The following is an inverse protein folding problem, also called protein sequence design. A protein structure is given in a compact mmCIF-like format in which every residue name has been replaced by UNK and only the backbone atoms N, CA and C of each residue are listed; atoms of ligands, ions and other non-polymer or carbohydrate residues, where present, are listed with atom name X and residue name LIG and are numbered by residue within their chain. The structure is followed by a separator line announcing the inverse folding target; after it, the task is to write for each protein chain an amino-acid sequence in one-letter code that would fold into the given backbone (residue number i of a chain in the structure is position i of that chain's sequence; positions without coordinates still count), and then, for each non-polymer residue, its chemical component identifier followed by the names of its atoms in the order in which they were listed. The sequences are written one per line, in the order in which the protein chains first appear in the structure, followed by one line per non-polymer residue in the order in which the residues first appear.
data_IF_335852974064
#
_entry.id   IF_335852974064
#
_cell.length_a   1.000
_cell.length_b   1.000
_cell.length_c   1.000
_cell.angle_alpha   90.00
_cell.angle_beta   90.00
_cell.angle_gamma   90.00
#
_symmetry.space_group_name_H-M   'P 1'
#
loop_
_entity.id
_entity.type
_entity.pdbx_description
1 polymer ?
#
# COMPACT_ATOMS: atom_id res chain seq x y z
N UNK A 1 23.04 5.26 -64.18
CA UNK A 1 24.01 6.42 -63.87
C UNK A 1 22.75 7.56 -62.75
N UNK A 2 23.57 7.98 -62.09
CA UNK A 2 23.39 8.98 -60.79
C UNK A 2 23.92 8.50 -59.42
N UNK A 3 24.81 8.60 -58.85
CA UNK A 3 25.58 8.74 -57.53
C UNK A 3 24.67 10.02 -57.06
N UNK A 4 24.40 10.25 -56.19
CA UNK A 4 23.62 11.19 -54.58
C UNK A 4 24.34 10.62 -53.45
N UNK A 5 25.01 11.53 -53.10
CA UNK A 5 25.95 11.41 -51.94
C UNK A 5 24.75 11.38 -50.70
N UNK A 6 25.76 10.43 -49.73
CA UNK A 6 24.98 9.98 -48.00
C UNK A 6 26.25 10.49 -47.16
N UNK A 7 26.26 11.46 -47.32
CA UNK A 7 26.78 12.65 -45.97
C UNK A 7 26.12 13.21 -45.20
N UNK A 8 25.36 12.68 -44.05
CA UNK A 8 24.79 13.46 -42.68
C UNK A 8 24.42 12.86 -41.71
N UNK A 9 25.07 11.59 -41.08
CA UNK A 9 24.31 11.46 -40.00
C UNK A 9 24.91 11.11 -38.80
N UNK A 10 26.27 11.41 -38.81
CA UNK A 10 26.81 11.35 -37.82
C UNK A 10 27.72 12.11 -36.89
N UNK A 11 26.81 13.46 -36.64
CA UNK A 11 27.13 14.37 -35.67
C UNK A 11 26.09 14.73 -34.51
N UNK A 12 24.71 13.99 -34.70
CA UNK A 12 23.29 14.40 -33.70
C UNK A 12 23.85 12.81 -32.54
N UNK A 13 24.73 12.17 -32.65
CA UNK A 13 25.22 10.75 -32.12
C UNK A 13 26.46 11.17 -30.60
N UNK A 14 27.08 12.08 -30.86
CA UNK A 14 28.07 12.40 -29.90
C UNK A 14 27.16 13.64 -28.96
N UNK A 15 26.42 13.82 -29.18
CA UNK A 15 26.43 15.17 -27.52
C UNK A 15 25.24 14.68 -26.30
N UNK A 16 24.44 13.40 -26.65
CA UNK A 16 23.82 12.50 -26.14
C UNK A 16 25.00 11.25 -25.19
N UNK A 17 25.93 11.25 -25.04
CA UNK A 17 26.71 10.57 -24.39
C UNK A 17 27.78 11.06 -23.50
N UNK A 18 27.74 12.68 -23.45
CA UNK A 18 28.61 12.90 -22.17
C UNK A 18 27.73 13.64 -20.81
N UNK A 19 26.69 13.60 -20.94
CA UNK A 19 25.66 13.58 -19.50
C UNK A 19 25.58 12.55 -19.04
N UNK A 20 25.85 11.13 -18.93
CA UNK A 20 25.61 10.43 -17.78
C UNK A 20 27.09 10.37 -17.07
N UNK A 21 27.45 11.66 -16.58
CA UNK A 21 28.48 11.56 -15.57
C UNK A 21 27.71 10.66 -13.97
N UNK A 22 29.05 9.62 -13.99
CA UNK A 22 28.67 9.44 -12.79
C UNK A 22 28.43 10.05 -11.73
N UNK A 23 27.13 9.65 -11.16
CA UNK A 23 26.61 10.52 -9.43
C UNK A 23 26.50 9.18 -9.00
N UNK A 24 27.43 8.85 -8.20
CA UNK A 24 26.90 7.73 -7.03
C UNK A 24 26.04 8.06 -6.38
N UNK A 25 24.77 7.14 -6.40
CA UNK A 25 23.98 7.75 -5.05
C UNK A 25 24.40 7.43 -4.01
N UNK A 26 24.66 8.81 -3.30
CA UNK A 26 25.06 8.72 -2.02
C UNK A 26 24.08 8.87 -1.55
N UNK A 27 24.11 7.62 -0.50
CA UNK A 27 23.39 7.09 0.00
C UNK A 27 23.30 8.20 1.32
N UNK A 28 22.09 9.82 1.04
CA UNK A 28 21.61 10.55 2.00
C UNK A 28 20.56 9.47 3.00
N UNK A 29 21.12 8.92 3.27
CA UNK A 29 20.91 8.48 5.23
C UNK A 29 21.17 9.96 5.57
N UNK A 30 20.08 11.03 5.46
CA UNK A 30 19.97 12.52 6.32
C UNK A 30 20.28 12.03 7.44
N UNK A 31 21.18 11.91 8.00
CA UNK A 31 21.87 11.98 9.56
C UNK A 31 21.18 13.52 9.35
N UNK A 32 20.07 13.74 9.97
CA UNK A 32 19.79 15.17 10.76
C UNK A 32 19.80 14.99 12.12
N UNK A 33 21.19 15.38 12.84
CA UNK A 33 21.62 14.90 14.10
C UNK A 33 19.66 15.07 14.88
N UNK A 34 19.62 14.38 15.65
CA UNK A 34 18.80 14.48 16.71
C UNK A 34 17.03 13.59 15.42
N UNK A 35 16.88 12.86 14.49
CA UNK A 35 16.07 12.21 14.17
C UNK A 35 16.35 10.38 14.41
N UNK A 36 15.20 10.11 15.51
CA UNK A 36 15.25 8.98 15.68
C UNK A 36 14.83 7.95 14.15
N UNK A 37 14.94 6.70 14.54
CA UNK A 37 14.46 6.02 13.31
C UNK A 37 12.99 5.46 13.98
N UNK A 38 12.47 5.00 13.05
CA UNK A 38 11.21 4.54 13.74
C UNK A 38 11.03 3.38 14.05
N UNK A 39 11.83 2.61 14.79
CA UNK A 39 11.97 1.61 15.48
C UNK A 39 12.12 2.05 16.79
N UNK A 40 13.07 3.40 17.56
CA UNK A 40 13.40 4.04 18.54
C UNK A 40 12.26 5.13 18.84
N UNK A 41 11.06 5.25 18.23
CA UNK A 41 10.35 6.45 18.45
C UNK A 41 9.35 5.86 19.50
N UNK A 42 9.04 6.33 20.77
CA UNK A 42 8.53 5.99 21.54
C UNK A 42 7.48 6.87 22.16
N UNK A 43 5.81 6.71 20.96
CA UNK A 43 4.61 7.29 21.28
C UNK A 43 4.03 7.49 22.52
N UNK A 44 3.65 8.92 22.46
CA UNK A 44 3.02 9.47 23.91
C UNK A 44 4.10 10.11 24.54
N UNK A 45 5.47 9.78 24.22
CA UNK A 45 7.11 10.52 24.37
C UNK A 45 7.51 11.43 23.56
N UNK A 46 8.01 10.86 22.66
CA UNK A 46 8.87 11.60 21.53
C UNK A 46 8.24 12.58 20.80
N UNK A 47 8.56 13.58 20.54
CA UNK A 47 8.03 14.90 19.92
C UNK A 47 6.88 15.16 20.47
N UNK A 48 6.23 15.33 21.58
CA UNK A 48 5.27 15.47 21.69
C UNK A 48 5.00 17.39 21.69
N UNK A 49 6.32 18.01 21.99
CA UNK A 49 5.97 19.54 21.87
C UNK A 49 5.98 19.90 20.28
N UNK A 50 6.37 19.16 19.71
CA UNK A 50 6.42 19.07 17.81
C UNK A 50 5.66 19.78 17.01
N UNK A 51 5.50 21.00 16.94
CA UNK A 51 4.26 21.90 15.86
C UNK A 51 4.60 21.22 14.70
N UNK A 52 3.04 20.63 13.83
CA UNK A 52 3.59 20.83 12.38
C UNK A 52 2.05 20.56 11.79
N UNK A 53 1.77 21.15 10.21
CA UNK A 53 0.97 20.55 9.91
C UNK A 53 1.14 19.57 8.61
N UNK A 54 0.55 18.47 8.36
CA UNK A 54 0.53 16.93 7.82
C UNK A 54 -0.73 16.66 7.16
N UNK A 55 -0.54 16.36 5.93
CA UNK A 55 -1.16 16.32 4.84
C UNK A 55 -1.36 14.70 4.75
N UNK A 56 -2.50 14.07 4.90
CA UNK A 56 -2.94 12.22 4.63
C UNK A 56 -3.74 12.24 3.43
N UNK A 57 -3.14 11.90 2.77
CA UNK A 57 -3.96 11.42 1.25
C UNK A 57 -3.99 10.17 1.14
N UNK A 58 -5.33 9.71 1.26
CA UNK A 58 -5.99 8.23 1.13
C UNK A 58 -7.28 7.87 0.07
N UNK A 59 -7.46 6.83 0.41
CA UNK A 59 -8.51 6.07 -0.70
C UNK A 59 -9.59 5.91 0.32
N UNK A 60 -9.79 5.71 1.88
CA UNK A 60 -10.72 5.56 2.53
C UNK A 60 -11.90 5.82 2.52
N UNK A 61 -12.79 6.17 1.40
CA UNK A 61 -13.93 7.36 2.05
C UNK A 61 -15.00 6.34 2.70
N UNK A 62 -14.89 5.43 2.76
CA UNK A 62 -15.82 4.76 4.19
C UNK A 62 -15.38 5.35 5.71
N UNK A 63 -14.12 5.57 5.55
CA UNK A 63 -13.45 5.99 7.56
C UNK A 63 -13.86 7.59 6.99
N UNK A 64 -14.29 8.42 6.18
CA UNK A 64 -14.89 9.41 6.44
C UNK A 64 -15.90 10.02 6.79
N UNK A 65 -17.01 8.59 7.09
CA UNK A 65 -18.37 8.91 7.61
C UNK A 65 -18.56 8.26 9.20
N UNK A 66 -19.42 9.30 9.76
CA UNK A 66 -19.42 9.07 11.13
C UNK A 66 -20.42 7.69 11.27
N UNK A 67 -21.17 6.85 10.17
CA UNK A 67 -21.65 5.65 10.14
C UNK A 67 -20.51 4.98 10.11
N UNK A 68 -19.57 4.67 9.97
CA UNK A 68 -18.29 3.73 9.78
C UNK A 68 -18.63 2.79 11.08
N UNK A 69 -18.41 1.58 10.76
CA UNK A 69 -18.93 0.47 11.88
C UNK A 69 -17.66 0.67 12.61
N UNK A 70 -16.40 1.20 12.46
CA UNK A 70 -15.37 1.00 13.21
C UNK A 70 -15.24 2.24 13.85
N UNK A 71 -13.56 2.38 14.02
CA UNK A 71 -13.15 4.12 14.22
C UNK A 71 -12.87 4.87 12.80
N UNK A 72 -13.20 5.78 13.20
CA UNK A 72 -13.14 6.52 11.45
C UNK A 72 -11.80 7.83 11.62
N UNK A 73 -11.58 8.20 10.70
CA UNK A 73 -10.65 9.36 10.98
C UNK A 73 -10.57 10.03 11.63
N UNK A 74 -11.62 11.09 11.94
CA UNK A 74 -12.02 11.98 13.06
C UNK A 74 -11.57 11.09 14.41
N UNK A 75 -12.26 10.12 14.43
CA UNK A 75 -11.88 9.42 15.87
C UNK A 75 -10.09 9.30 16.35
N UNK A 76 -9.79 8.54 15.17
CA UNK A 76 -8.54 8.13 15.24
C UNK A 76 -7.44 9.73 15.57
N UNK A 77 -8.07 10.99 14.66
CA UNK A 77 -7.22 12.23 15.01
C UNK A 77 -7.21 12.91 16.08
N UNK A 78 -8.76 12.08 16.82
CA UNK A 78 -8.71 13.08 18.57
C UNK A 78 -7.85 12.22 19.19
N UNK A 79 -7.62 10.90 19.34
CA UNK A 79 -6.68 10.19 19.74
C UNK A 79 -5.24 9.74 19.62
N UNK A 80 -4.98 10.66 18.39
CA UNK A 80 -3.68 10.69 18.31
C UNK A 80 -3.38 12.76 18.66
N UNK A 81 -4.10 13.77 18.67
CA UNK A 81 -4.49 14.68 19.26
C UNK A 81 -4.44 14.65 20.92
N UNK A 82 -4.22 13.77 21.62
CA UNK A 82 -4.06 13.41 22.60
C UNK A 82 -3.04 13.81 22.97
N UNK A 83 -1.80 13.22 22.32
CA UNK A 83 -0.62 12.73 22.67
C UNK A 83 0.13 14.05 22.26
N UNK A 84 -0.18 14.02 20.50
CA UNK A 84 0.19 15.07 19.63
C UNK A 84 -0.56 15.99 19.33
N UNK A 85 -0.77 17.29 20.74
CA UNK A 85 -1.42 18.58 20.21
C UNK A 85 -1.26 19.72 19.45
N UNK A 86 -0.29 19.87 18.86
CA UNK A 86 0.20 20.77 18.17
C UNK A 86 0.36 20.10 16.64
N UNK A 87 0.47 19.21 16.36
CA UNK A 87 0.34 18.53 15.11
C UNK A 87 -1.08 18.08 14.62
N UNK A 88 -0.91 19.22 13.56
CA UNK A 88 -2.44 19.55 13.30
C UNK A 88 -2.27 18.40 11.74
N UNK A 89 -3.70 17.51 11.24
CA UNK A 89 -3.14 16.27 10.45
C UNK A 89 -4.80 16.82 9.16
N UNK A 90 -4.27 17.23 8.19
CA UNK A 90 -5.32 17.46 7.39
C UNK A 90 -5.82 16.07 6.24
N UNK A 91 -6.67 15.47 6.56
CA UNK A 91 -7.34 14.05 5.62
C UNK A 91 -7.70 14.44 4.71
N UNK A 92 -7.17 14.18 3.26
CA UNK A 92 -7.98 14.13 1.93
C UNK A 92 -8.13 13.10 1.63
N UNK A 93 -9.21 12.33 1.32
CA UNK A 93 -9.94 11.18 0.80
C UNK A 93 -10.44 11.55 -0.76
N UNK A 94 -9.82 10.58 -1.42
CA UNK A 94 -9.98 10.38 -3.02
C UNK A 94 -10.64 9.65 -3.93
N UNK A 95 -11.70 9.43 -4.16
CA UNK A 95 -12.61 8.53 -5.02
C UNK A 95 -11.85 7.51 -5.88
N UNK A 96 -11.27 8.80 -6.56
CA UNK A 96 -10.20 8.30 -8.13
C UNK A 96 -9.16 8.04 -7.90
N UNK A 97 -8.37 7.44 -5.85
CA UNK A 97 -6.77 7.55 -5.84
C UNK A 97 -6.06 6.97 -6.65
N UNK A 98 -6.91 5.76 -7.30
CA UNK A 98 -5.58 4.73 -8.09
C UNK A 98 -4.84 5.61 -9.17
N UNK A 99 -5.82 6.73 -9.99
CA UNK A 99 -4.98 7.39 -11.10
C UNK A 99 -4.75 8.68 -10.42
N UNK A 100 -5.17 9.96 -9.51
CA UNK A 100 -5.04 10.92 -9.29
C UNK A 100 -3.11 10.39 -7.98
N UNK A 101 -3.20 9.94 -7.26
CA UNK A 101 -2.20 9.65 -6.62
C UNK A 101 -0.79 9.20 -7.39
N UNK A 102 -0.83 8.78 -8.56
CA UNK A 102 0.26 8.19 -9.54
C UNK A 102 0.51 9.74 -10.20
N UNK A 103 -0.39 10.58 -10.72
CA UNK A 103 -0.55 11.91 -11.12
C UNK A 103 0.41 12.37 -10.01
N UNK A 104 -0.11 13.16 -8.30
CA UNK A 104 0.99 13.38 -7.91
C UNK A 104 2.30 13.09 -7.28
N UNK A 105 2.74 11.70 -7.56
CA UNK A 105 4.03 10.87 -7.36
C UNK A 105 4.80 11.49 -8.39
N UNK A 106 4.23 11.43 -10.18
CA UNK A 106 4.90 11.87 -10.94
C UNK A 106 5.23 13.56 -11.29
N UNK A 107 4.37 14.06 -10.75
CA UNK A 107 4.77 15.54 -10.51
C UNK A 107 5.45 16.11 -9.71
N UNK A 108 5.84 15.26 -8.72
CA UNK A 108 7.03 15.65 -7.34
C UNK A 108 5.87 16.68 -6.46
N UNK A 109 4.52 16.78 -6.43
CA UNK A 109 3.67 17.67 -5.95
C UNK A 109 2.68 16.98 -4.83
N UNK A 110 2.97 15.65 -4.02
CA UNK A 110 1.98 15.01 -3.13
C UNK A 110 2.52 15.24 -1.74
N UNK A 111 1.22 14.44 -1.14
CA UNK A 111 1.21 15.08 0.09
C UNK A 111 2.00 14.52 1.36
N UNK A 112 2.16 14.95 2.82
CA UNK A 112 3.43 14.21 4.02
C UNK A 112 3.17 12.69 4.02
N UNK A 113 2.18 12.53 3.82
CA UNK A 113 1.59 11.46 4.11
C UNK A 113 0.51 10.38 3.18
N UNK A 114 1.49 9.50 2.69
CA UNK A 114 0.02 8.92 1.72
C UNK A 114 0.09 7.45 1.63
N UNK A 115 -0.86 6.96 0.89
CA UNK A 115 -1.23 5.12 0.70
C UNK A 115 -0.47 4.83 -0.64
N UNK A 116 0.40 3.93 -0.61
CA UNK A 116 1.02 3.57 -1.75
C UNK A 116 0.44 3.26 -2.29
N UNK A 117 0.01 3.90 -3.95
CA UNK A 117 -0.52 3.74 -4.91
C UNK A 117 0.04 2.33 -6.11
N UNK A 118 -0.41 1.77 -6.70
CA UNK A 118 0.30 0.49 -7.69
C UNK A 118 1.49 1.32 -8.34
N UNK A 119 2.83 1.22 -7.71
CA UNK A 119 3.92 1.62 -8.06
C UNK A 119 4.85 0.45 -8.81
N UNK A 120 5.97 0.97 -9.24
CA UNK A 120 7.25 -0.39 -9.67
C UNK A 120 8.07 -0.81 -8.02
N UNK A 121 8.28 -1.70 -8.01
CA UNK A 121 9.33 -1.56 -6.42
C UNK A 121 10.26 -0.80 -6.52
N UNK A 122 11.00 -1.19 -7.80
CA UNK A 122 11.96 0.15 -7.76
C UNK A 122 11.81 1.39 -7.82
N UNK A 123 10.84 1.95 -8.15
CA UNK A 123 10.61 3.29 -7.70
C UNK A 123 10.15 3.55 -6.12
N UNK A 124 9.95 2.76 -5.69
CA UNK A 124 9.32 3.36 -3.69
C UNK A 124 10.70 4.20 -3.13
N UNK A 125 12.39 4.10 -3.26
CA UNK A 125 13.10 4.80 -3.01
C UNK A 125 12.70 5.87 -3.37
N UNK A 126 12.82 6.38 -5.40
CA UNK A 126 12.69 7.68 -5.60
C UNK A 126 11.31 8.24 -4.83
N UNK A 127 9.81 7.97 -4.59
CA UNK A 127 9.14 8.84 -3.81
C UNK A 127 8.42 8.72 -2.72
N UNK A 128 9.44 7.55 -1.79
CA UNK A 128 8.82 7.29 -0.42
C UNK A 128 10.42 7.54 0.48
N UNK A 129 9.98 7.87 1.74
CA UNK A 129 11.47 7.70 2.66
C UNK A 129 11.14 6.41 3.00
N UNK A 130 12.45 5.49 3.43
CA UNK A 130 12.11 4.20 4.36
C UNK A 130 11.78 3.89 5.80
N UNK A 131 11.16 3.82 6.44
CA UNK A 131 10.75 3.03 7.86
C UNK A 131 11.85 2.48 8.61
N UNK A 132 12.73 1.83 7.75
CA UNK A 132 14.03 0.77 8.19
C UNK A 132 14.34 -0.42 7.72
N UNK A 133 15.10 -1.02 7.97
CA UNK A 133 15.29 -3.04 7.29
C UNK A 133 14.54 -3.43 7.60
N UNK A 134 14.11 -4.24 6.87
CA UNK A 134 13.25 -5.81 6.93
C UNK A 134 13.00 -6.33 8.13
N UNK A 135 14.25 -6.98 8.82
CA UNK A 135 14.79 -7.77 9.72
C UNK A 135 13.96 -6.71 11.57
N UNK A 136 14.29 -5.57 11.28
CA UNK A 136 13.59 -4.36 12.46
C UNK A 136 12.15 -4.29 12.48
N UNK A 137 11.52 -4.17 11.27
CA UNK A 137 10.19 -3.37 10.60
C UNK A 137 9.39 -4.73 10.97
N UNK A 138 9.88 -6.19 10.45
CA UNK A 138 8.89 -7.03 10.80
C UNK A 138 8.54 -7.53 11.75
N UNK A 139 9.33 -7.22 13.20
CA UNK A 139 9.49 -7.36 14.45
C UNK A 139 8.26 -6.74 14.55
N UNK A 140 8.10 -5.45 14.74
CA UNK A 140 7.42 -4.26 15.21
C UNK A 140 5.79 -4.25 14.60
N UNK A 141 5.49 -4.47 13.03
CA UNK A 141 4.78 -4.51 12.19
C UNK A 141 4.09 -5.82 11.27
N UNK A 142 3.13 -6.38 11.28
CA UNK A 142 2.73 -7.26 10.54
C UNK A 142 2.54 -7.05 9.00
N UNK A 143 2.92 -8.12 8.34
CA UNK A 143 2.85 -7.64 7.08
C UNK A 143 3.62 -6.35 6.24
N UNK A 144 5.01 -6.23 6.86
CA UNK A 144 5.77 -5.06 6.66
C UNK A 144 6.15 -5.63 5.03
N UNK A 145 6.49 -6.50 4.27
CA UNK A 145 7.05 -7.04 3.84
C UNK A 145 5.98 -6.61 2.49
N UNK A 146 4.84 -6.10 2.31
CA UNK A 146 4.05 -5.53 1.30
C UNK A 146 4.92 -4.61 0.38
N UNK A 147 5.53 -3.80 0.94
CA UNK A 147 6.55 -2.60 0.44
C UNK A 147 7.61 -2.86 0.60
N UNK A 148 8.10 -3.98 0.36
CA UNK A 148 10.06 -4.07 0.45
C UNK A 148 10.94 -4.00 -0.70
N UNK A 149 11.47 -3.12 -0.77
CA UNK A 149 12.55 -3.23 -2.04
C UNK A 149 13.88 -3.12 -1.29
N UNK A 150 14.83 -4.15 -2.09
CA UNK A 150 16.19 -3.61 -1.34
C UNK A 150 16.46 -3.92 0.01
N UNK A 151 16.07 -4.50 1.09
CA UNK A 151 15.92 -5.31 2.21
C UNK A 151 15.40 -3.51 3.14
N UNK A 152 14.80 -2.76 2.45
CA UNK A 152 14.30 -1.51 3.33
C UNK A 152 12.86 -1.67 2.84
N UNK A 153 11.84 -1.38 4.50
CA UNK A 153 10.55 -1.15 4.36
C UNK A 153 10.21 0.46 3.55
N UNK A 154 9.38 0.60 2.87
CA UNK A 154 8.86 1.74 2.35
C UNK A 154 7.16 1.81 2.96
N UNK A 155 6.66 1.10 3.56
CA UNK A 155 4.74 1.21 4.00
C UNK A 155 4.97 0.39 5.12
N UNK A 156 4.13 0.88 5.83
CA UNK A 156 3.33 0.18 6.90
C UNK A 156 1.83 -0.37 6.95
N UNK A 157 1.16 -0.97 6.85
CA UNK A 157 -0.34 -1.42 6.70
C UNK A 157 -0.91 -0.39 7.33
N UNK A 158 -2.12 0.00 6.45
CA UNK A 158 -2.85 0.03 7.28
C UNK A 158 -4.08 -0.57 7.59
N UNK A 159 -4.39 -1.46 6.53
CA UNK A 159 -5.54 -2.73 7.11
C UNK A 159 -4.91 -3.85 6.22
N UNK A 160 -5.21 -5.00 6.73
CA UNK A 160 -5.16 -6.37 6.12
C UNK A 160 -6.58 -7.12 5.76
N UNK A 161 -6.97 -7.76 4.94
CA UNK A 161 -8.29 -8.42 4.36
C UNK A 161 -7.89 -9.79 4.33
N UNK A 162 -8.53 -10.65 4.48
CA UNK A 162 -8.44 -11.91 4.63
C UNK A 162 -9.93 -12.52 3.39
N UNK A 163 -9.14 -13.31 2.62
CA UNK A 163 -9.82 -13.94 1.46
C UNK A 163 -10.42 -15.40 2.02
N UNK A 164 -11.46 -15.75 1.91
CA UNK A 164 -12.13 -17.48 1.88
C UNK A 164 -13.35 -17.85 1.54
N UNK A 165 -13.36 -18.58 1.29
CA UNK A 165 -15.21 -19.59 0.86
C UNK A 165 -15.61 -19.07 2.41
N UNK A 166 -17.06 -18.43 2.41
CA UNK A 166 -17.84 -18.17 3.54
C UNK A 166 -19.25 -19.28 2.54
N UNK A 167 -19.51 -20.44 3.53
CA UNK A 167 -20.42 -21.38 3.25
C UNK A 167 -21.43 -21.17 4.70
N UNK A 168 -22.76 -21.53 3.95
CA UNK A 168 -23.65 -21.67 4.49
C UNK A 168 -23.85 -23.19 5.26
N UNK A 169 -23.75 -23.51 6.59
CA UNK A 169 -24.06 -24.23 7.44
C UNK A 169 -25.15 -24.93 7.48
N UNK A 170 -26.46 -24.47 7.69
CA UNK A 170 -27.34 -24.98 7.29
C UNK A 170 -27.58 -25.81 5.67
N UNK A 171 -27.13 -25.28 4.88
CA UNK A 171 -27.19 -25.50 3.32
C UNK A 171 -26.51 -26.91 3.30
N UNK A 172 -25.09 -26.66 3.95
CA UNK A 172 -24.47 -27.95 4.32
C UNK A 172 -24.95 -29.21 4.58
N UNK A 173 -25.48 -28.99 6.05
CA UNK A 173 -26.07 -29.77 7.32
C UNK A 173 -27.64 -30.62 5.87
N UNK A 174 -28.28 -29.58 5.34
CA UNK A 174 -29.25 -30.02 4.59
C UNK A 174 -29.27 -31.23 3.66
N UNK A 175 -28.19 -30.53 3.17
CA UNK A 175 -27.28 -31.82 1.95
C UNK A 175 -26.40 -32.59 2.31
N UNK A 176 -26.29 -33.15 3.16
CA UNK A 176 -25.32 -34.24 4.11
C UNK A 176 -23.93 -33.53 4.44
N UNK A 177 -23.49 -32.72 3.95
CA UNK A 177 -22.07 -32.22 3.90
C UNK A 177 -21.73 -31.73 5.60
N UNK A 178 -21.62 -32.83 6.63
CA UNK A 178 -20.87 -32.59 7.68
C UNK A 178 -19.79 -32.23 8.08
N UNK A 179 -18.43 -32.29 7.29
CA UNK A 179 -17.18 -31.48 7.70
C UNK A 179 -17.22 -30.21 6.40
N UNK A 180 -16.21 -29.51 6.58
CA UNK A 180 -15.65 -28.56 5.78
C UNK A 180 -14.79 -29.27 4.98
N UNK A 181 -14.96 -29.05 3.86
CA UNK A 181 -14.13 -30.42 2.49
C UNK A 181 -12.43 -29.25 2.68
N UNK A 182 -11.72 -30.43 2.46
CA UNK A 182 -10.00 -29.96 2.75
C UNK A 182 -9.49 -30.19 1.57
N UNK A 183 -10.14 -30.94 0.46
CA UNK A 183 -9.59 -30.90 -0.88
C UNK A 183 -10.24 -30.39 -2.02
N UNK A 184 -9.49 -30.06 -3.44
CA UNK A 184 -11.06 -29.53 -4.46
C UNK A 184 -11.81 -30.88 -4.51
N UNK A 185 -11.49 -32.17 -4.53
CA UNK A 185 -12.21 -33.30 -4.45
C UNK A 185 -13.94 -33.10 -3.58
N UNK A 186 -13.31 -33.19 -2.43
CA UNK A 186 -14.46 -32.98 -0.86
C UNK A 186 -15.25 -31.91 -1.56
N UNK A 187 -14.51 -30.73 -1.77
CA UNK A 187 -15.56 -29.43 -2.09
C UNK A 187 -16.30 -29.50 -3.45
N UNK A 188 -16.04 -29.73 -4.71
CA UNK A 188 -16.93 -30.18 -5.66
C UNK A 188 -18.11 -31.37 -5.48
N UNK A 189 -17.61 -32.31 -4.48
CA UNK A 189 -18.35 -33.50 -3.75
C UNK A 189 -19.49 -32.85 -2.86
N UNK A 190 -19.24 -31.79 -2.22
CA UNK A 190 -20.57 -30.68 -1.61
C UNK A 190 -21.22 -30.10 -2.35
N UNK A 191 -20.54 -29.59 -3.36
CA UNK A 191 -21.20 -28.52 -4.38
C UNK A 191 -22.40 -29.34 -4.95
N UNK A 192 -22.05 -30.34 -5.50
CA UNK A 192 -22.58 -31.79 -6.07
C UNK A 192 -23.91 -32.24 -5.07
N UNK A 193 -23.48 -32.42 -4.10
CA UNK A 193 -24.38 -32.91 -2.88
C UNK A 193 -25.63 -31.99 -2.73
N UNK A 194 -25.44 -30.53 -2.63
CA UNK A 194 -26.15 -29.37 -2.23
C UNK A 194 -27.00 -29.50 -3.50
N UNK A 195 -26.77 -29.32 -4.92
CA UNK A 195 -27.33 -29.17 -6.12
C UNK A 195 -28.51 -30.44 -6.07
N UNK A 196 -27.75 -31.44 -6.04
CA UNK A 196 -29.21 -32.57 -6.16
C UNK A 196 -29.92 -32.94 -4.77
N UNK A 197 -29.60 -31.95 -3.80
CA UNK A 197 -30.66 -31.95 -2.98
C UNK A 197 -31.40 -30.76 -3.13
N UNK A 198 -30.88 -29.15 -3.38
CA UNK A 198 -31.88 -28.38 -3.88
C UNK A 198 -31.39 -27.95 -5.37
N UNK A 199 -32.12 -28.60 -6.04
CA UNK A 199 -31.90 -28.18 -7.90
C UNK A 199 -32.06 -27.05 -8.14
N UNK A 200 -32.99 -26.03 -7.69
CA UNK A 200 -33.03 -24.74 -7.93
C UNK A 200 -31.84 -23.44 -7.20
N UNK A 201 -30.87 -24.15 -6.56
CA UNK A 201 -29.84 -23.47 -5.37
C UNK A 201 -28.43 -23.56 -6.52
N UNK A 202 -27.75 -21.95 -6.25
CA UNK A 202 -26.40 -21.78 -7.07
C UNK A 202 -25.59 -22.58 -6.13
N UNK A 203 -24.77 -23.77 -5.75
CA UNK A 203 -24.04 -23.89 -5.06
C UNK A 203 -22.79 -23.43 -4.88
N UNK A 204 -22.34 -22.19 -5.64
CA UNK A 204 -21.14 -21.57 -5.46
C UNK A 204 -21.34 -20.22 -6.17
N UNK A 205 -21.12 -19.03 -5.97
CA UNK A 205 -20.71 -17.85 -6.50
C UNK A 205 -19.43 -17.66 -5.56
N UNK A 206 -19.06 -16.53 -7.00
CA UNK A 206 -17.66 -16.30 -6.95
C UNK A 206 -17.87 -14.94 -7.62
N UNK A 207 -17.60 -13.89 -7.37
CA UNK A 207 -16.73 -12.63 -8.01
C UNK A 207 -15.66 -12.62 -8.67
#
# INVERSE_FOLDING_TARGET
GSDSDNKDTTEATKAATEAAGSDSADDTTADAEGIKSYADIQLGTDFTDLSAEIKFYNNRTDMDSDDYGGKNWKQYLEDFNKEYPNIKVDVITDTNYAEDALTHLQSGNYETVMCIPAVDMADLSTYFMSYGDYDTMSSLVNYSNRWLYQGQVYGVPLAATTQGIVYNKKVFADAGVTDVPKTPEEFIAALKAIKDKNPDCIPLYTN
#
